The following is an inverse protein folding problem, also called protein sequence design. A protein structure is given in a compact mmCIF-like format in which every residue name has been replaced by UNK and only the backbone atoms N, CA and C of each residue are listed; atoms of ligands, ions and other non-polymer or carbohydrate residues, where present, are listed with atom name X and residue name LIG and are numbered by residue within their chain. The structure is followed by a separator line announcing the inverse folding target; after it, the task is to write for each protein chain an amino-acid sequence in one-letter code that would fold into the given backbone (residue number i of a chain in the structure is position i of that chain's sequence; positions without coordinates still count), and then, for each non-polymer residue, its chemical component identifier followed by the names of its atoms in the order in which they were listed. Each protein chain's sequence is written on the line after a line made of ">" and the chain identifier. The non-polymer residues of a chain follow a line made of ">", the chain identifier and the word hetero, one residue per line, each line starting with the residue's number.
data_IF_818249561969
#
_entry.id   IF_818249561969
#
_cell.length_a   1.000
_cell.length_b   1.000
_cell.length_c   1.000
_cell.angle_alpha   90.00
_cell.angle_beta   90.00
_cell.angle_gamma   90.00
#
_symmetry.space_group_name_H-M   'P 1'
#
loop_
_entity.id
_entity.type
_entity.pdbx_description
1 polymer ?
#
# COMPACT_ATOMS: atom_id res chain seq x y z
N UNK A 1 -8.14 -17.05 17.91
CA UNK A 1 -8.95 -16.38 16.58
C UNK A 1 -7.85 -16.97 15.47
N UNK A 2 -7.66 -17.89 14.83
CA UNK A 2 -7.15 -18.21 13.52
C UNK A 2 -6.75 -17.05 12.79
N UNK A 3 -5.64 -16.27 12.60
CA UNK A 3 -5.23 -15.12 11.50
C UNK A 3 -5.17 -15.65 10.30
N UNK A 4 -4.97 -17.00 10.24
CA UNK A 4 -4.50 -17.62 8.79
C UNK A 4 -5.88 -17.50 7.67
N UNK A 5 -7.07 -17.89 8.39
CA UNK A 5 -8.14 -17.65 7.98
C UNK A 5 -8.80 -16.87 7.43
N UNK A 6 -8.19 -14.73 7.80
CA UNK A 6 -8.35 -14.12 8.01
C UNK A 6 -7.88 -13.13 6.28
N UNK A 7 -6.72 -14.53 5.90
CA UNK A 7 -5.97 -13.95 4.99
C UNK A 7 -6.05 -14.87 3.56
N UNK A 8 -6.96 -16.22 3.98
CA UNK A 8 -6.89 -17.53 3.59
C UNK A 8 -7.77 -17.11 1.92
N UNK A 9 -6.87 -17.18 0.94
CA UNK A 9 -7.64 -16.92 -0.32
C UNK A 9 -8.09 -18.01 -1.11
N UNK A 10 -9.41 -17.92 -0.13
CA UNK A 10 -10.18 -19.20 -0.97
C UNK A 10 -11.04 -18.72 -2.69
N UNK A 11 -10.90 -17.69 -3.14
CA UNK A 11 -11.29 -17.70 -4.04
C UNK A 11 -10.45 -16.56 -5.13
N UNK A 12 -9.36 -17.19 -5.72
CA UNK A 12 -8.42 -16.09 -6.46
C UNK A 12 -9.42 -15.27 -7.62
N UNK A 13 -10.48 -15.49 -8.23
CA UNK A 13 -10.93 -14.75 -8.94
C UNK A 13 -11.64 -13.62 -8.16
N UNK A 14 -12.16 -13.64 -7.11
CA UNK A 14 -13.20 -12.55 -6.66
C UNK A 14 -11.99 -11.89 -6.15
N UNK A 15 -10.58 -12.38 -5.65
CA UNK A 15 -9.94 -11.35 -5.43
C UNK A 15 -8.87 -10.45 -6.42
N UNK A 16 -8.90 -11.27 -7.44
CA UNK A 16 -8.66 -10.10 -8.94
C UNK A 16 -10.06 -8.73 -9.01
N UNK A 17 -11.45 -9.84 -8.60
CA UNK A 17 -12.42 -8.43 -8.55
C UNK A 17 -12.05 -7.27 -7.51
N UNK A 18 -11.53 -8.10 -6.66
CA UNK A 18 -11.46 -6.77 -5.21
C UNK A 18 -10.68 -5.77 -5.37
N UNK A 19 -9.42 -5.99 -5.90
CA UNK A 19 -8.55 -5.10 -6.71
C UNK A 19 -9.04 -4.40 -7.71
N UNK A 20 -9.66 -4.79 -8.32
CA UNK A 20 -10.31 -4.05 -9.68
C UNK A 20 -11.04 -3.03 -9.70
N UNK A 21 -12.27 -3.47 -8.67
CA UNK A 21 -12.88 -2.59 -7.85
C UNK A 21 -12.22 -1.52 -6.80
N UNK A 22 -10.99 -2.15 -6.16
CA UNK A 22 -10.41 -1.05 -5.12
C UNK A 22 -9.64 -0.13 -5.62
N UNK A 23 -8.85 -0.31 -7.11
CA UNK A 23 -8.26 0.78 -8.06
C UNK A 23 -8.73 1.63 -8.32
N UNK A 24 -9.79 2.61 -7.96
CA UNK A 24 -10.01 3.88 -7.99
C UNK A 24 -9.71 4.13 -7.04
N UNK A 25 -10.23 3.73 -5.64
CA UNK A 25 -10.30 4.25 -4.21
C UNK A 25 -8.41 4.24 -3.98
N UNK A 26 -7.80 2.89 -4.45
CA UNK A 26 -6.15 3.51 -4.16
C UNK A 26 -5.28 4.40 -4.86
N UNK A 27 -6.18 4.56 -6.10
CA UNK A 27 -5.74 5.76 -7.28
C UNK A 27 -5.72 7.07 -6.55
N UNK A 28 -7.14 7.14 -6.13
CA UNK A 28 -7.31 8.36 -4.92
C UNK A 28 -6.43 8.83 -3.92
N UNK A 29 -6.25 7.32 -2.79
CA UNK A 29 -5.33 7.67 -1.95
C UNK A 29 -3.49 7.64 -2.30
N UNK A 30 -3.67 7.40 -3.30
CA UNK A 30 -2.10 7.57 -4.25
C UNK A 30 -1.86 8.99 -4.83
N UNK A 31 -3.01 9.52 -5.00
CA UNK A 31 -2.61 11.02 -5.32
C UNK A 31 -3.21 11.72 -3.82
N UNK A 32 -3.53 11.63 -2.89
CA UNK A 32 -3.56 11.94 -1.62
C UNK A 32 -2.19 11.93 -0.73
N UNK A 33 -1.68 10.52 -0.83
CA UNK A 33 -0.70 10.67 -0.55
C UNK A 33 0.63 11.14 -0.88
N UNK A 34 1.13 10.86 -2.28
CA UNK A 34 1.60 11.37 -2.85
C UNK A 34 1.88 13.03 -3.88
N UNK A 35 0.34 13.19 -4.14
CA UNK A 35 0.32 14.35 -4.86
C UNK A 35 0.43 13.89 -6.68
N UNK A 36 1.82 14.22 -7.06
CA UNK A 36 1.79 13.64 -8.19
C UNK A 36 2.97 12.67 -8.56
N UNK A 37 3.09 12.09 -9.83
CA UNK A 37 4.05 10.91 -10.43
C UNK A 37 5.52 11.03 -9.83
N UNK A 38 6.11 12.73 -9.77
CA UNK A 38 7.30 13.18 -9.27
C UNK A 38 7.27 12.61 -7.75
N UNK A 39 6.46 13.15 -6.87
CA UNK A 39 6.00 12.93 -5.57
C UNK A 39 6.73 11.26 -5.32
N UNK A 40 5.58 10.33 -5.86
CA UNK A 40 5.78 9.48 -5.64
C UNK A 40 7.32 8.52 -5.93
N UNK A 41 7.60 8.74 -7.16
CA UNK A 41 9.13 8.51 -7.34
C UNK A 41 10.07 8.51 -6.44
N UNK A 42 9.68 10.22 -6.29
CA UNK A 42 10.65 10.94 -5.22
C UNK A 42 10.96 9.42 -3.67
N UNK A 43 9.39 9.71 -3.41
CA UNK A 43 9.19 8.48 -1.89
C UNK A 43 10.12 7.05 -2.10
N UNK A 44 9.53 6.53 -3.76
CA UNK A 44 10.18 5.14 -4.04
C UNK A 44 11.42 5.35 -3.77
N UNK A 45 12.52 6.19 -4.73
CA UNK A 45 14.06 6.38 -4.66
C UNK A 45 14.41 5.77 -3.24
N UNK A 46 13.57 6.62 -2.30
CA UNK A 46 14.10 6.83 -0.95
C UNK A 46 13.51 5.69 -0.21
N UNK A 47 12.94 4.89 -0.14
CA UNK A 47 12.02 4.04 0.43
C UNK A 47 12.84 2.60 -0.22
N UNK A 48 13.60 2.74 -1.66
CA UNK A 48 14.48 1.87 -2.42
C UNK A 48 15.85 1.85 -1.78
N UNK A 49 16.51 2.63 -1.17
CA UNK A 49 17.95 3.66 -1.44
C UNK A 49 18.37 2.71 0.38
N UNK A 50 19.28 1.99 0.16
CA UNK A 50 19.72 1.16 1.59
C UNK A 50 20.19 2.47 2.42
N UNK A 51 19.68 2.32 3.38
CA UNK A 51 19.56 3.01 5.26
C UNK A 51 20.94 3.66 5.24
N UNK A 52 21.80 2.97 4.72
CA UNK A 52 23.62 3.25 5.14
C UNK A 52 23.90 4.95 4.55
N UNK A 53 23.58 4.89 3.11
CA UNK A 53 23.78 5.77 2.20
C UNK A 53 22.53 7.00 2.94
N UNK A 54 22.13 7.07 3.58
CA UNK A 54 20.71 8.29 3.69
C UNK A 54 21.45 8.72 5.02
N UNK A 55 21.90 7.91 6.27
CA UNK A 55 22.46 8.33 6.89
C UNK A 55 23.95 8.84 7.39
N UNK A 56 24.91 8.63 6.04
CA UNK A 56 26.06 9.31 5.24
C UNK A 56 25.86 10.52 4.98
N UNK A 57 24.66 11.08 4.38
CA UNK A 57 23.90 12.54 3.85
C UNK A 57 23.49 13.54 4.58
N UNK A 58 23.20 12.69 5.97
CA UNK A 58 22.01 13.39 6.96
C UNK A 58 20.48 14.15 6.53
N UNK A 59 19.89 12.78 5.62
CA UNK A 59 18.95 12.67 5.26
C UNK A 59 18.33 11.31 5.43
N UNK A 60 18.50 11.38 6.86
CA UNK A 60 17.95 9.86 7.61
C UNK A 60 16.56 9.92 7.88
N UNK A 61 16.16 11.66 8.28
CA UNK A 61 14.67 11.63 8.94
C UNK A 61 13.69 11.70 7.98
N UNK A 62 14.04 12.35 6.63
CA UNK A 62 13.50 12.33 5.47
C UNK A 62 13.24 11.13 4.82
N UNK A 63 14.16 10.32 4.95
CA UNK A 63 14.22 8.83 4.60
C UNK A 63 13.49 7.94 5.04
N UNK A 64 13.13 7.95 6.61
CA UNK A 64 12.52 7.08 7.16
C UNK A 64 11.17 7.51 7.12
N UNK A 65 10.95 9.02 7.36
CA UNK A 65 9.44 9.89 6.98
C UNK A 65 8.75 9.04 5.70
N UNK A 66 9.56 8.54 4.70
CA UNK A 66 9.20 8.62 3.37
C UNK A 66 8.60 7.05 3.20
N UNK A 67 9.54 6.52 3.76
CA UNK A 67 9.61 5.19 3.90
C UNK A 67 8.35 4.64 4.91
N UNK A 68 8.33 5.58 5.42
CA UNK A 68 7.12 4.83 6.46
C UNK A 68 5.70 5.52 6.03
N UNK A 69 5.39 6.31 5.09
CA UNK A 69 4.34 7.05 4.35
C UNK A 69 4.16 6.08 3.27
N UNK A 70 4.76 5.42 2.51
CA UNK A 70 5.19 4.25 1.77
C UNK A 70 4.38 2.89 2.27
N UNK A 71 4.99 2.63 3.25
CA UNK A 71 4.13 1.64 4.43
C UNK A 71 2.70 1.85 4.51
N UNK A 72 2.44 3.04 5.00
CA UNK A 72 1.70 3.81 5.29
C UNK A 72 0.46 3.45 3.80
N UNK A 73 0.65 4.32 3.13
CA UNK A 73 0.12 3.84 1.37
C UNK A 73 -0.15 2.42 1.32
N UNK A 74 0.65 1.51 1.49
CA UNK A 74 0.61 -0.29 0.92
C UNK A 74 -0.21 -0.76 2.11
N UNK A 75 -0.09 -0.15 3.45
CA UNK A 75 -1.63 -0.54 4.13
C UNK A 75 -2.32 -0.64 4.26
N UNK A 76 -2.75 0.97 3.73
CA UNK A 76 -4.45 1.06 3.27
C UNK A 76 -4.60 0.65 2.14
N UNK A 77 -3.50 0.53 0.96
CA UNK A 77 -4.42 -0.37 -0.05
C UNK A 77 -4.83 -2.15 0.02
N UNK A 78 -4.03 -2.60 0.63
CA UNK A 78 -4.26 -3.87 1.41
C UNK A 78 -5.43 -3.88 1.76
N UNK A 79 -5.20 -3.00 2.93
CA UNK A 79 -6.71 -3.06 4.01
C UNK A 79 -8.14 -2.40 3.05
N UNK A 80 -7.96 -2.21 1.91
CA UNK A 80 -8.90 -1.48 0.76
C UNK A 80 -9.65 -2.78 0.10
N UNK A 81 -8.42 -3.18 0.01
CA UNK A 81 -8.69 -4.22 -0.91
C UNK A 81 -9.35 -5.64 0.10
N UNK A 82 -8.81 -5.79 1.06
CA UNK A 82 -9.37 -6.75 1.90
C UNK A 82 -10.50 -6.27 2.60
N UNK A 83 -11.15 -5.35 2.59
CA UNK A 83 -12.60 -4.95 3.10
C UNK A 83 -13.37 -5.05 1.72
N UNK A 84 -12.67 -4.99 0.38
CA UNK A 84 -13.58 -4.73 -0.82
C UNK A 84 -13.80 -6.57 -0.48
N UNK A 85 -12.13 -7.85 -0.82
CA UNK A 85 -12.99 -9.05 -0.47
C UNK A 85 -13.71 -9.88 0.49
N UNK A 86 -13.80 -8.66 1.42
CA UNK A 86 -14.88 -9.91 2.64
C UNK A 86 -16.12 -9.16 2.20
N UNK A 87 -16.32 -7.89 1.67
CA UNK A 87 -17.78 -7.59 1.39
C UNK A 87 -18.24 -8.08 0.11
N UNK A 88 -17.59 -8.57 -0.47
CA UNK A 88 -17.73 -9.32 -1.97
C UNK A 88 -18.10 -10.84 -1.85
N UNK A 89 -17.39 -11.23 -0.30
CA UNK A 89 -17.47 -12.80 0.23
C UNK A 89 -18.94 -12.98 1.09
N UNK A 90 -19.08 -11.84 1.49
CA UNK A 90 -20.45 -11.51 2.11
C UNK A 90 -21.64 -11.70 1.08
N UNK A 91 -21.69 -11.35 -0.19
CA UNK A 91 -22.51 -10.61 -0.89
C UNK A 91 -23.04 -12.00 -1.73
N UNK A 92 -21.58 -13.18 -1.94
CA UNK A 92 -21.69 -13.98 -2.76
C UNK A 92 -21.69 -15.32 -1.58
#
# INVERSE_FOLDING_TARGET
>A
MDFAALFAIERPGLLKAALVLALPLDSWLWLQFFGDRHGFLRSLRLALQPNIVSALRGEYDEAIWESLRMLAFAAGCAAGTALVYKALKLLI
#
